data_IF_603572129897
#
_entry.id   IF_603572129897
#
_cell.length_a   1.000
_cell.length_b   1.000
_cell.length_c   1.000
_cell.angle_alpha   90.00
_cell.angle_beta   90.00
_cell.angle_gamma   90.00
#
_symmetry.space_group_name_H-M   'P 1'
#
loop_
_entity.id
_entity.type
_entity.pdbx_description
1 polymer ?
#
# COMPACT_ATOMS: atom_id res chain seq x y z
N UNK A 1 -10.92 9.32 -17.22
CA UNK A 1 -9.90 8.78 -17.13
C UNK A 1 -9.18 8.70 -15.89
N UNK A 2 -9.28 7.49 -15.13
CA UNK A 2 -8.59 8.08 -13.32
C UNK A 2 -6.91 8.52 -13.49
N UNK A 3 -6.01 9.26 -12.47
CA UNK A 3 -5.25 9.81 -12.32
C UNK A 3 -4.60 9.34 -10.93
N UNK A 4 -3.63 9.11 -10.81
CA UNK A 4 -2.52 8.80 -9.90
C UNK A 4 -2.06 10.22 -9.65
N UNK A 5 -2.42 10.65 -8.05
CA UNK A 5 -1.56 11.44 -7.41
C UNK A 5 -0.98 11.44 -6.07
N UNK A 6 -0.24 12.11 -5.74
CA UNK A 6 -0.41 12.16 -4.39
C UNK A 6 -0.99 12.71 -3.62
N UNK A 7 -0.77 11.69 -2.48
CA UNK A 7 -2.46 12.08 -1.24
C UNK A 7 -2.04 13.65 -0.86
N UNK A 8 -3.41 14.28 -0.47
CA UNK A 8 -3.48 15.34 0.14
C UNK A 8 -4.67 15.42 1.20
N UNK A 9 -4.76 17.11 2.01
CA UNK A 9 -5.89 16.83 2.51
C UNK A 9 -7.25 16.32 2.38
N UNK A 10 -7.27 16.49 1.27
CA UNK A 10 -8.97 15.98 0.46
C UNK A 10 -9.02 15.06 0.33
N UNK A 11 -8.04 13.95 0.37
CA UNK A 11 -8.14 12.23 0.31
C UNK A 11 -8.82 11.70 1.48
N UNK A 12 -7.94 12.45 2.58
CA UNK A 12 -7.85 11.64 3.92
C UNK A 12 -9.20 11.20 4.68
N UNK A 13 -10.65 11.17 4.05
CA UNK A 13 -11.82 11.28 4.40
C UNK A 13 -12.31 9.94 3.94
N UNK A 14 -11.53 10.06 2.62
CA UNK A 14 -12.36 9.03 1.94
C UNK A 14 -11.85 7.86 2.22
N UNK A 15 -10.16 7.83 2.19
CA UNK A 15 -9.51 6.84 2.84
C UNK A 15 -9.67 6.15 3.89
N UNK A 16 -10.01 7.08 4.55
CA UNK A 16 -10.61 6.68 6.00
C UNK A 16 -11.80 5.80 5.69
N UNK A 17 -12.38 6.09 5.11
CA UNK A 17 -13.77 4.97 4.79
C UNK A 17 -13.47 3.97 4.23
N UNK A 18 -12.47 3.83 3.39
CA UNK A 18 -12.16 2.39 2.57
C UNK A 18 -11.35 1.93 3.37
N UNK A 19 -10.57 2.32 4.65
CA UNK A 19 -9.84 1.80 5.68
C UNK A 19 -11.03 0.73 6.19
N UNK A 20 -12.56 1.40 6.79
CA UNK A 20 -12.91 0.85 7.70
C UNK A 20 -13.51 -0.61 7.18
N UNK A 21 -13.63 -0.88 5.60
CA UNK A 21 -14.25 -1.78 4.71
C UNK A 21 -13.26 -2.85 4.53
N UNK A 22 -11.94 -2.79 4.83
CA UNK A 22 -10.35 -3.19 3.84
C UNK A 22 -10.31 -3.62 5.49
N UNK A 23 -10.09 -3.27 6.65
CA UNK A 23 -8.74 -3.91 7.59
C UNK A 23 -10.27 -4.50 8.95
N UNK A 24 -9.62 -5.19 9.15
CA UNK A 24 -10.34 -4.98 10.74
C UNK A 24 -9.86 -4.35 11.54
N UNK A 25 -8.47 -3.77 11.70
CA UNK A 25 -7.91 -2.75 12.40
C UNK A 25 -7.81 -1.39 11.79
N UNK A 26 -8.62 -0.69 10.99
CA UNK A 26 -8.41 0.45 10.27
C UNK A 26 -7.66 1.68 10.75
N UNK A 27 -7.08 2.33 9.72
CA UNK A 27 -6.52 3.56 10.57
C UNK A 27 -7.19 4.61 10.51
N UNK A 28 -7.56 5.46 11.67
CA UNK A 28 -8.42 6.81 11.93
C UNK A 28 -8.38 7.62 10.91
N UNK A 29 -9.05 8.73 10.47
CA UNK A 29 -9.24 10.20 9.60
C UNK A 29 -7.73 10.33 10.24
N UNK A 30 -7.42 10.55 11.80
CA UNK A 30 -6.37 11.12 12.24
C UNK A 30 -4.82 10.49 11.71
N UNK A 31 -4.92 9.54 12.00
CA UNK A 31 -3.89 8.81 11.46
C UNK A 31 -3.08 9.03 10.10
N UNK A 32 -3.89 9.14 9.42
CA UNK A 32 -4.22 9.12 8.11
C UNK A 32 -3.28 10.36 7.42
N UNK A 33 -4.18 11.61 8.62
CA UNK A 33 -3.85 12.96 8.27
C UNK A 33 -2.09 13.00 8.56
N UNK A 34 -1.92 12.69 10.01
CA UNK A 34 -0.60 12.74 10.51
C UNK A 34 0.15 11.76 9.23
N UNK A 35 0.21 11.45 8.17
CA UNK A 35 1.11 10.73 7.55
C UNK A 35 1.48 11.51 6.66
N UNK A 36 0.55 12.86 6.48
CA UNK A 36 0.93 13.99 5.42
C UNK A 36 1.97 14.67 5.89
N UNK A 37 2.31 15.11 7.60
CA UNK A 37 3.40 15.37 7.87
C UNK A 37 4.55 14.29 8.06
N UNK A 38 4.32 13.01 7.88
CA UNK A 38 5.80 12.48 8.36
C UNK A 38 6.39 12.67 7.20
N UNK A 39 8.03 12.72 7.06
CA UNK A 39 8.84 12.94 5.96
C UNK A 39 9.12 11.70 5.42
N UNK A 40 8.97 10.94 6.02
CA UNK A 40 9.32 9.19 5.60
C UNK A 40 8.36 8.73 4.85
N UNK A 41 6.98 9.23 4.84
CA UNK A 41 5.75 8.50 4.23
C UNK A 41 5.41 9.48 2.94
N UNK A 42 5.41 8.46 1.87
CA UNK A 42 5.02 8.60 0.45
C UNK A 42 3.54 8.13 0.27
N UNK A 43 2.25 8.58 -0.03
CA UNK A 43 1.46 7.95 -0.32
C UNK A 43 0.74 7.90 -1.63
N UNK A 44 0.11 7.89 -2.26
CA UNK A 44 -0.44 8.04 -3.88
C UNK A 44 -1.99 7.76 -4.00
N UNK A 45 -2.82 7.90 -4.57
CA UNK A 45 -3.96 7.60 -4.69
C UNK A 45 -4.71 7.94 -6.36
N UNK A 46 -5.19 6.69 -6.60
CA UNK A 46 -6.05 6.86 -7.82
C UNK A 46 -7.47 7.91 -8.05
N UNK A 47 -7.36 8.83 -8.23
CA UNK A 47 -8.92 8.95 -8.39
C UNK A 47 -9.55 9.58 -9.68
N UNK A 48 -10.65 9.51 -9.70
CA UNK A 48 -11.58 9.91 -10.89
C UNK A 48 -12.75 10.85 -10.13
N UNK A 49 -12.96 11.48 -10.88
CA UNK A 49 -14.06 12.96 -10.99
C UNK A 49 -13.94 13.02 -9.08
N UNK A 50 -12.93 13.74 -8.73
CA UNK A 50 -12.58 13.96 -7.24
C UNK A 50 -12.82 12.52 -6.40
N UNK A 51 -13.07 11.46 -6.54
CA UNK A 51 -13.46 10.40 -5.65
C UNK A 51 -12.22 9.74 -5.39
N UNK A 52 -11.82 8.84 -4.60
CA UNK A 52 -10.52 8.10 -3.99
C UNK A 52 -11.12 6.73 -5.12
N UNK A 53 -10.15 6.02 -5.67
CA UNK A 53 -11.07 4.54 -5.73
C UNK A 53 -9.88 3.72 -5.13
N UNK A 54 -8.70 4.02 -5.12
CA UNK A 54 -7.66 2.94 -4.40
C UNK A 54 -6.41 4.59 -3.65
N UNK A 55 -5.51 3.91 -2.92
CA UNK A 55 -4.15 4.09 -2.61
C UNK A 55 -3.28 2.86 -1.83
N UNK A 56 -2.22 3.52 -1.74
CA UNK A 56 -1.24 2.85 -1.67
C UNK A 56 0.54 3.79 -0.55
N UNK A 57 0.40 3.45 0.11
CA UNK A 57 1.61 4.45 0.77
C UNK A 57 3.09 3.23 1.16
N UNK A 58 3.79 4.05 1.62
CA UNK A 58 5.43 3.28 1.74
C UNK A 58 6.22 4.29 2.58
N UNK A 59 7.02 4.16 3.72
CA UNK A 59 7.73 4.42 4.52
C UNK A 59 9.17 4.69 3.46
N UNK A 60 10.02 5.42 3.52
CA UNK A 60 10.97 5.64 2.76
C UNK A 60 11.94 5.51 3.90
N UNK A 61 13.15 4.85 3.65
CA UNK A 61 14.77 4.63 4.97
C UNK A 61 15.62 4.71 4.49
N UNK A 62 16.80 5.62 3.78
CA UNK A 62 17.69 5.07 2.61
C UNK A 62 17.57 4.43 1.17
N UNK A 63 17.98 3.70 1.09
CA UNK A 63 17.36 2.82 -0.16
C UNK A 63 16.14 1.86 0.48
N UNK A 64 15.77 1.81 1.04
CA UNK A 64 14.58 0.80 1.56
C UNK A 64 13.39 1.60 1.33
N UNK A 65 12.44 0.95 1.08
CA UNK A 65 10.88 1.35 1.03
C UNK A 65 9.83 -0.05 1.80
N UNK A 66 9.27 -0.07 2.80
CA UNK A 66 8.56 -0.01 3.96
C UNK A 66 6.78 0.09 3.09
N UNK A 67 6.22 -0.83 2.44
CA UNK A 67 4.61 -0.61 2.21
C UNK A 67 3.76 -0.73 3.22
N UNK A 68 3.06 -0.16 3.58
CA UNK A 68 2.27 0.53 5.04
C UNK A 68 0.92 -0.26 4.72
N UNK A 69 0.17 0.37 3.54
CA UNK A 69 -0.96 -0.24 3.34
C UNK A 69 -1.42 0.16 1.83
N UNK A 70 -2.20 -1.10 1.09
CA UNK A 70 -2.43 -0.78 -0.26
C UNK A 70 -4.18 -1.29 -0.27
N UNK A 71 -5.16 -0.85 -0.85
CA UNK A 71 -6.45 -1.18 -0.86
C UNK A 71 -7.10 -0.30 -1.79
N UNK A 72 -8.17 -1.44 -2.40
CA UNK A 72 -8.93 -0.80 -3.69
C UNK A 72 -10.61 -0.77 -2.97
N UNK A 73 -11.25 0.43 -3.41
CA UNK A 73 -12.50 0.78 -3.28
C UNK A 73 -13.25 -0.36 -2.96
N UNK A 74 -14.36 -0.85 -2.34
CA UNK A 74 -14.74 -2.57 -2.84
C UNK A 74 -15.91 -2.54 -3.93
N UNK A 75 -16.28 -1.33 -4.34
CA UNK A 75 -17.19 -1.53 -5.78
C UNK A 75 -16.14 -1.24 -7.03
N UNK A 76 -15.01 -0.68 -6.64
CA UNK A 76 -13.80 -0.50 -7.80
C UNK A 76 -12.92 -1.91 -7.42
N UNK A 77 -13.10 -2.67 -7.11
CA UNK A 77 -12.34 -3.95 -7.07
C UNK A 77 -12.14 -4.68 -8.93
N UNK A 78 -11.11 -5.79 -8.81
CA UNK A 78 -11.10 -6.50 -10.11
C UNK A 78 -10.95 -5.80 -11.38
N UNK A 79 -10.44 -4.43 -11.24
CA UNK A 79 -10.77 -3.62 -12.38
C UNK A 79 -8.83 -3.06 -13.02
N UNK A 80 -7.90 -3.71 -11.79
CA UNK A 80 -6.69 -3.67 -11.98
C UNK A 80 -5.71 -2.54 -11.09
N UNK A 81 -6.69 -1.82 -10.47
CA UNK A 81 -6.31 -0.38 -9.72
C UNK A 81 -5.31 -0.71 -9.06
N UNK A 82 -5.31 -1.71 -8.11
CA UNK A 82 -4.17 -2.73 -7.21
C UNK A 82 -2.63 -2.26 -8.05
N UNK A 83 -3.00 -3.02 -9.00
CA UNK A 83 -2.00 -3.50 -9.92
C UNK A 83 -1.19 -2.16 -10.79
N UNK A 84 -2.28 -0.98 -11.17
CA UNK A 84 -1.70 -0.10 -11.75
C UNK A 84 -0.97 0.56 -10.53
N UNK A 85 -1.46 0.53 -9.54
CA UNK A 85 -1.06 1.78 -8.60
C UNK A 85 0.26 1.23 -8.24
N UNK A 86 0.48 -0.44 -7.32
CA UNK A 86 1.68 -0.58 -7.29
C UNK A 86 2.65 -0.80 -8.40
N UNK A 87 2.50 -0.62 -9.75
CA UNK A 87 3.70 -0.65 -10.94
C UNK A 87 4.00 1.13 -10.99
N UNK A 88 3.03 2.08 -10.88
CA UNK A 88 3.42 3.03 -11.30
C UNK A 88 4.70 3.47 -9.73
N UNK A 89 3.89 3.21 -8.09
CA UNK A 89 4.99 3.35 -7.27
C UNK A 89 5.73 2.46 -7.25
N UNK A 90 6.21 1.61 -7.88
CA UNK A 90 7.63 1.23 -7.79
C UNK A 90 8.16 1.26 -8.53
N UNK A 91 7.86 2.14 -9.80
CA UNK A 91 8.86 3.14 -10.64
C UNK A 91 9.20 4.34 -10.02
N UNK A 92 7.92 5.08 -8.95
CA UNK A 92 8.32 5.82 -8.52
C UNK A 92 9.68 5.34 -7.48
N UNK A 93 9.44 4.36 -7.04
CA UNK A 93 11.05 4.22 -6.06
C UNK A 93 12.21 3.73 -6.56
N UNK A 94 12.29 3.35 -7.92
CA UNK A 94 13.13 3.13 -8.57
C UNK A 94 13.59 4.79 -9.05
N UNK A 95 13.34 6.09 -8.99
CA UNK A 95 13.46 6.77 -9.26
C UNK A 95 13.81 7.98 -8.18
N UNK A 96 13.51 7.78 -7.42
CA UNK A 96 13.97 8.04 -6.03
C UNK A 96 15.20 6.97 -5.15
N UNK A 97 15.77 6.29 -5.59
CA UNK A 97 16.93 5.43 -5.54
C UNK A 97 16.41 4.58 -4.34
N UNK A 98 15.12 3.74 -4.31
CA UNK A 98 15.43 2.53 -3.28
C UNK A 98 15.40 1.88 -4.34
N UNK A 99 16.34 0.69 -3.45
CA UNK A 99 16.76 -0.57 -4.17
C UNK A 99 16.29 -1.65 -3.41
N UNK A 100 15.35 -1.35 -2.44
CA UNK A 100 15.00 -2.71 -2.03
C UNK A 100 13.32 -2.48 -1.35
N UNK A 101 12.90 -3.10 -1.28
CA UNK A 101 10.96 -2.84 -1.63
C UNK A 101 10.67 -4.24 0.27
N UNK A 102 9.96 -3.65 0.99
CA UNK A 102 9.34 -4.95 1.76
C UNK A 102 8.04 -4.64 2.10
N UNK A 103 7.42 -5.74 2.75
CA UNK A 103 5.96 -5.39 2.92
C UNK A 103 5.50 -6.41 4.16
N UNK A 104 4.34 -6.46 4.78
CA UNK A 104 4.00 -7.65 5.26
C UNK A 104 2.36 -7.91 4.93
N UNK A 105 1.87 -8.98 4.75
CA UNK A 105 0.74 -9.40 4.64
C UNK A 105 0.31 -10.09 5.14
N UNK A 106 -0.80 -10.27 5.43
CA UNK A 106 -2.14 -11.23 6.11
C UNK A 106 -2.16 -12.71 5.11
N UNK A 107 -1.83 -13.59 6.20
CA UNK A 107 -1.30 -15.25 5.23
C UNK A 107 -2.64 -15.30 4.32
N UNK A 108 -3.67 -14.71 4.88
CA UNK A 108 -4.95 -15.26 4.68
C UNK A 108 -5.56 -14.22 3.41
N UNK A 109 -4.66 -12.95 3.10
CA UNK A 109 -5.04 -12.40 1.95
C UNK A 109 -4.66 -12.90 0.77
N UNK A 110 -4.72 -13.79 -0.02
CA UNK A 110 -4.66 -14.48 -0.87
C UNK A 110 -4.20 -13.37 -2.66
N UNK A 111 -5.03 -12.82 -2.78
CA UNK A 111 -5.42 -12.02 -3.54
C UNK A 111 -4.26 -10.44 -3.93
N UNK A 112 -4.23 -10.11 -2.11
CA UNK A 112 -2.86 -9.54 -2.16
C UNK A 112 -1.56 -9.99 -2.55
N UNK A 113 -0.97 -11.38 -1.74
CA UNK A 113 -0.04 -12.55 -1.95
C UNK A 113 0.02 -12.66 -3.22
N UNK A 114 -0.79 -12.82 -4.35
CA UNK A 114 -0.63 -13.08 -5.48
C UNK A 114 0.03 -11.72 -6.64
N UNK A 115 -0.91 -10.41 -6.10
CA UNK A 115 -0.47 -9.55 -6.87
C UNK A 115 1.18 -8.94 -6.37
N UNK A 116 1.44 -9.33 -5.15
CA UNK A 116 2.93 -8.91 -5.05
C UNK A 116 3.83 -9.91 -5.74
N UNK A 117 3.43 -11.08 -5.88
CA UNK A 117 3.91 -11.93 -6.43
C UNK A 117 4.34 -12.34 -8.31
N UNK A 118 3.26 -11.45 -8.50
CA UNK A 118 3.40 -11.51 -9.61
C UNK A 118 4.30 -10.14 -10.57
N UNK A 119 4.98 -9.28 -8.85
CA UNK A 119 5.82 -8.33 -9.32
C UNK A 119 6.92 -8.32 -8.81
N UNK A 120 7.57 -10.15 -8.81
CA UNK A 120 8.90 -10.35 -8.14
C UNK A 120 8.68 -10.50 -6.94
N UNK A 121 7.64 -10.08 -6.04
CA UNK A 121 7.91 -10.10 -4.30
C UNK A 121 8.20 -11.68 -4.17
N UNK A 122 9.20 -11.95 -3.04
CA UNK A 122 9.26 -13.39 -2.39
C UNK A 122 9.41 -12.94 -1.10
N UNK A 123 8.48 -14.28 -0.79
CA UNK A 123 8.72 -14.62 0.87
C UNK A 123 10.01 -14.86 0.99
N UNK A 124 10.22 -14.17 2.59
CA UNK A 124 11.30 -13.82 3.15
C UNK A 124 11.53 -14.50 4.67
N UNK A 125 10.38 -14.66 4.88
CA UNK A 125 10.19 -14.84 6.47
C UNK A 125 8.62 -14.35 6.98
N UNK A 126 7.98 -14.91 8.20
CA UNK A 126 6.87 -15.15 8.62
C UNK A 126 6.89 -14.28 10.30
N UNK A 127 5.73 -13.63 10.37
CA UNK A 127 5.77 -12.64 11.84
C UNK A 127 4.21 -13.79 12.23
N UNK A 128 4.36 -14.79 13.62
CA UNK A 128 3.16 -15.52 13.64
C UNK A 128 2.52 -14.30 14.48
N UNK A 129 0.98 -14.40 14.16
CA UNK A 129 -0.18 -14.41 14.86
C UNK A 129 0.34 -12.73 14.85
N UNK A 130 0.61 -12.38 14.05
CA UNK A 130 1.24 -10.73 13.64
C UNK A 130 -0.27 -9.81 13.76
N UNK A 131 -1.33 -10.05 13.24
CA UNK A 131 -2.88 -9.15 12.92
C UNK A 131 -3.53 -10.45 14.32
N UNK A 132 -3.77 -9.05 14.92
CA UNK A 132 -4.31 -9.34 16.12
C UNK A 132 -4.18 -10.80 16.95
N UNK A 133 -3.17 -11.21 17.20
CA UNK A 133 -3.38 -12.26 17.55
C UNK A 133 -4.07 -13.61 17.07
N UNK A 134 -3.98 -13.86 15.91
CA UNK A 134 -4.61 -14.75 15.16
C UNK A 134 -4.08 -14.88 14.01
N UNK A 135 -3.68 -14.15 12.73
CA UNK A 135 -2.96 -15.19 11.69
C UNK A 135 -1.99 -14.17 11.46
N UNK A 136 -0.95 -14.86 10.59
CA UNK A 136 0.47 -14.35 10.77
C UNK A 136 0.38 -13.70 9.49
N UNK A 137 1.80 -13.14 9.53
CA UNK A 137 2.00 -11.84 8.61
C UNK A 137 3.02 -12.55 7.90
N UNK A 138 3.27 -12.88 6.21
CA UNK A 138 4.49 -13.28 5.90
C UNK A 138 5.09 -11.83 5.27
N UNK A 139 6.16 -12.30 5.43
CA UNK A 139 6.96 -11.15 4.98
C UNK A 139 7.35 -11.09 3.49
N UNK A 140 7.83 -10.40 2.43
CA UNK A 140 8.23 -9.96 1.73
C UNK A 140 8.67 -9.70 0.90
N UNK A 141 9.89 -9.16 0.47
CA UNK A 141 11.36 -8.76 0.02
C UNK A 141 11.19 -8.58 -1.80
N UNK A 142 11.55 -7.43 -2.15
CA UNK A 142 11.69 -7.32 -3.76
C UNK A 142 12.99 -6.51 -3.95
N UNK A 143 13.89 -7.04 -4.95
CA UNK A 143 15.01 -5.82 -4.92
C UNK A 143 14.59 -4.94 -6.27
N UNK A 144 14.72 -4.08 -6.69
CA UNK A 144 14.65 -3.10 -7.72
C UNK A 144 16.18 -2.44 -8.28
N UNK A 145 17.42 -2.84 -7.60
CA UNK A 145 18.33 -2.35 -7.66
C UNK A 145 19.03 -2.58 -9.03
N UNK A 146 18.36 -3.66 -10.04
CA UNK A 146 19.57 -4.29 -10.84
C UNK A 146 19.48 -3.57 -11.97
#
# INVERSE_FOLDING_TARGET
>A
MPEIVKMNAAHVAEIAEIEKVSFKTPWSAQMIADELKNPLAHYFVIEKYAQVLAYMGYYRILDEAHITNIAVKPDEKRKGYGKTLLSFVLDEMKDVGVSKVTLEVNEKNVAAIRLYESFGFRPAGRRKKYYEGVDDALIYWLNTGE
#
